data_IF_029046610011
#
_entry.id   IF_029046610011
#
_cell.length_a   1.000
_cell.length_b   1.000
_cell.length_c   1.000
_cell.angle_alpha   90.00
_cell.angle_beta   90.00
_cell.angle_gamma   90.00
#
_symmetry.space_group_name_H-M   'P 1'
#
loop_
_entity.id
_entity.type
_entity.pdbx_description
1 polymer ?
#
# COMPACT_ATOMS: atom_id res chain seq x y z
N UNK A 1 -33.61 -6.65 4.84
CA UNK A 1 -32.27 -7.38 4.26
C UNK A 1 -31.79 -6.28 3.36
N UNK A 2 -30.86 -6.08 3.53
CA UNK A 2 -29.85 -4.90 2.48
C UNK A 2 -29.88 -6.36 1.05
N UNK A 3 -29.71 -6.25 0.37
CA UNK A 3 -29.33 -6.88 -1.29
C UNK A 3 -27.88 -7.13 -0.98
N UNK A 4 -27.35 -8.82 -1.25
CA UNK A 4 -26.24 -8.48 -1.55
C UNK A 4 -25.53 -7.86 -2.54
N UNK A 5 -24.62 -7.18 -2.08
CA UNK A 5 -24.01 -6.39 -3.17
C UNK A 5 -23.54 -6.93 -4.46
N UNK A 6 -23.82 -6.76 -5.66
CA UNK A 6 -23.69 -7.81 -6.66
C UNK A 6 -21.86 -8.07 -6.77
N UNK A 7 -21.18 -9.25 -7.26
CA UNK A 7 -20.31 -8.69 -7.29
C UNK A 7 -18.92 -8.49 -7.95
N UNK A 8 -18.26 -6.97 -7.80
CA UNK A 8 -17.88 -6.39 -8.75
C UNK A 8 -16.84 -5.82 -8.32
N UNK A 9 -16.23 -4.92 -9.20
CA UNK A 9 -14.72 -3.52 -9.03
C UNK A 9 -15.44 -2.87 -7.79
N UNK A 10 -14.60 -2.64 -6.83
CA UNK A 10 -15.59 -1.51 -5.87
C UNK A 10 -14.92 -0.34 -6.07
N UNK A 11 -12.91 -0.44 -6.64
CA UNK A 11 -11.99 0.68 -6.91
C UNK A 11 -12.57 1.04 -8.70
N UNK A 12 -12.07 2.36 -8.75
CA UNK A 12 -12.15 2.76 -10.18
C UNK A 12 -11.20 1.84 -11.12
N UNK A 13 -9.62 1.93 -10.44
CA UNK A 13 -8.49 1.17 -11.46
C UNK A 13 -9.13 -0.24 -11.70
N UNK A 14 -9.73 -1.25 -10.90
CA UNK A 14 -10.14 -2.76 -10.96
C UNK A 14 -11.20 -2.14 -12.61
N UNK A 15 -12.05 -1.29 -12.02
CA UNK A 15 -13.05 -1.24 -13.70
C UNK A 15 -12.10 -1.02 -15.08
N UNK A 16 -11.07 -0.20 -14.50
CA UNK A 16 -10.26 -0.18 -16.01
C UNK A 16 -9.71 -1.83 -16.43
N UNK A 17 -9.62 -2.54 -15.78
CA UNK A 17 -9.14 -3.80 -16.34
C UNK A 17 -9.77 -4.60 -16.82
N UNK A 18 -9.74 -5.65 -17.78
CA UNK A 18 -10.20 -6.95 -18.50
C UNK A 18 -10.25 -7.86 -17.71
N UNK A 19 -10.69 -7.63 -16.27
CA UNK A 19 -11.00 -9.07 -15.36
C UNK A 19 -12.10 -9.77 -16.07
N UNK A 20 -11.32 -11.14 -15.76
CA UNK A 20 -12.36 -12.18 -16.40
C UNK A 20 -13.35 -12.23 -15.08
N UNK A 21 -14.65 -12.84 -15.46
CA UNK A 21 -15.87 -13.14 -14.30
C UNK A 21 -15.14 -14.01 -13.10
N UNK A 22 -15.32 -13.56 -11.93
CA UNK A 22 -15.07 -14.93 -11.38
C UNK A 22 -16.23 -15.66 -10.92
N UNK A 23 -15.33 -16.60 -10.11
CA UNK A 23 -16.54 -17.93 -9.79
C UNK A 23 -16.93 -17.44 -8.84
N UNK A 24 -18.58 -17.28 -8.48
CA UNK A 24 -19.34 -17.35 -6.62
C UNK A 24 -18.67 -18.29 -6.24
N UNK A 25 -18.04 -17.92 -5.09
CA UNK A 25 -17.97 -19.02 -3.85
C UNK A 25 -19.22 -18.71 -3.01
N UNK A 26 -19.67 -19.85 -2.63
CA UNK A 26 -20.90 -19.99 -1.99
C UNK A 26 -20.21 -19.72 -0.65
N UNK A 27 -21.23 -18.90 0.20
CA UNK A 27 -21.08 -18.53 1.47
C UNK A 27 -21.34 -20.12 2.66
N UNK A 28 -20.90 -20.29 3.67
CA UNK A 28 -20.69 -21.33 4.46
C UNK A 28 -22.10 -20.45 5.08
N UNK A 29 -23.43 -21.38 6.04
CA UNK A 29 -24.60 -21.46 6.19
C UNK A 29 -24.54 -20.70 7.23
N UNK A 30 -23.29 -20.56 7.72
CA UNK A 30 -23.05 -19.11 9.05
C UNK A 30 -22.30 -17.49 8.74
N UNK A 31 -21.38 -18.10 7.22
CA UNK A 31 -20.94 -16.62 6.80
C UNK A 31 -21.51 -15.31 6.49
N UNK A 32 -21.12 -14.65 7.16
CA UNK A 32 -21.17 -13.40 7.10
C UNK A 32 -20.24 -12.25 5.82
N UNK A 33 -20.79 -11.72 4.78
CA UNK A 33 -19.47 -10.94 4.06
C UNK A 33 -19.85 -9.22 5.07
N UNK A 34 -18.25 -9.06 5.56
CA UNK A 34 -18.16 -8.18 5.55
C UNK A 34 -18.44 -6.95 4.71
N UNK A 35 -18.92 -5.71 5.12
CA UNK A 35 -19.59 -4.77 4.42
C UNK A 35 -18.33 -4.04 3.68
N UNK A 36 -18.66 -3.49 2.16
CA UNK A 36 -17.34 -3.50 1.10
C UNK A 36 -16.62 -2.16 1.70
N UNK A 37 -16.99 -1.25 2.51
CA UNK A 37 -17.00 -0.20 3.26
C UNK A 37 -15.73 -0.34 4.33
N UNK A 38 -16.02 -1.52 4.99
CA UNK A 38 -14.29 -2.26 6.34
C UNK A 38 -13.90 -3.16 5.68
N UNK A 39 -14.12 -3.28 4.46
CA UNK A 39 -12.93 -4.85 3.70
C UNK A 39 -12.18 -4.08 3.20
N UNK A 40 -12.43 -2.99 2.99
CA UNK A 40 -11.55 -2.08 2.38
C UNK A 40 -10.31 -1.52 3.49
N UNK A 41 -10.88 -1.26 4.97
CA UNK A 41 -9.93 -1.18 6.07
C UNK A 41 -9.35 -2.64 7.05
N UNK A 42 -10.03 -3.80 6.81
CA UNK A 42 -9.84 -4.81 7.71
C UNK A 42 -8.76 -6.09 6.29
N UNK A 43 -8.87 -6.38 5.47
CA UNK A 43 -8.54 -7.32 4.35
C UNK A 43 -6.88 -7.26 4.79
N UNK A 44 -6.18 -8.15 4.10
CA UNK A 44 -5.09 -8.89 3.41
C UNK A 44 -4.41 -7.87 2.83
N UNK A 45 -3.34 -8.04 2.82
CA UNK A 45 -2.52 -6.95 2.30
C UNK A 45 -3.11 -6.77 0.35
N UNK A 46 -3.11 -5.53 0.25
CA UNK A 46 -3.51 -4.76 -0.74
C UNK A 46 -2.92 -5.31 -1.91
N UNK A 47 -3.89 -5.35 -3.20
CA UNK A 47 -3.39 -5.65 -4.34
C UNK A 47 -1.60 -5.01 -5.30
N UNK A 48 -1.41 -3.44 -4.78
CA UNK A 48 -0.28 -3.01 -5.22
C UNK A 48 0.67 -3.27 -4.02
N UNK A 49 0.29 -4.38 -2.84
CA UNK A 49 1.17 -4.70 -1.58
C UNK A 49 2.07 -5.84 -2.39
N UNK A 50 0.68 -6.87 -3.03
CA UNK A 50 1.38 -7.93 -3.55
C UNK A 50 2.30 -8.07 -4.70
N UNK A 51 1.45 -6.87 -5.55
CA UNK A 51 2.38 -6.96 -7.16
C UNK A 51 4.04 -6.27 -6.26
N UNK A 52 3.65 -5.22 -5.70
CA UNK A 52 5.11 -5.00 -5.33
C UNK A 52 5.96 -5.65 -4.89
N UNK A 53 5.75 -6.56 -3.85
CA UNK A 53 6.06 -7.95 -3.21
C UNK A 53 6.62 -8.82 -4.83
N UNK A 54 5.86 -9.04 -5.38
CA UNK A 54 6.93 -10.28 -6.36
C UNK A 54 7.57 -9.01 -7.51
N UNK A 55 7.19 -7.81 -7.80
CA UNK A 55 8.24 -7.39 -8.29
C UNK A 55 9.56 -7.19 -7.82
N UNK A 56 9.76 -6.96 -6.56
CA UNK A 56 11.10 -6.71 -6.09
C UNK A 56 12.09 -8.32 -5.75
N UNK A 57 11.00 -9.02 -5.91
CA UNK A 57 11.58 -10.37 -5.51
C UNK A 57 12.22 -10.92 -7.19
N UNK A 58 11.26 -10.69 -7.93
CA UNK A 58 11.66 -10.55 -9.37
C UNK A 58 13.38 -10.00 -9.57
N UNK A 59 13.39 -8.72 -8.70
CA UNK A 59 14.74 -8.36 -8.43
C UNK A 59 15.76 -8.22 -7.23
N UNK A 60 15.63 -9.72 -6.97
CA UNK A 60 16.51 -10.16 -6.28
C UNK A 60 16.49 -9.86 -4.75
N UNK A 61 15.64 -9.38 -4.08
CA UNK A 61 15.40 -8.58 -2.79
C UNK A 61 14.48 -9.51 -2.19
N UNK A 62 14.98 -9.68 -1.00
CA UNK A 62 14.01 -10.32 0.03
C UNK A 62 13.21 -9.66 0.27
N UNK A 63 11.48 -10.11 0.07
CA UNK A 63 11.02 -9.56 0.40
C UNK A 63 9.81 -9.79 1.70
N UNK A 64 9.20 -9.35 2.53
CA UNK A 64 8.40 -10.11 3.42
C UNK A 64 7.06 -9.37 3.80
N UNK A 65 5.60 -9.68 3.48
CA UNK A 65 4.54 -8.89 3.70
C UNK A 65 4.92 -9.42 5.79
N UNK A 66 4.48 -8.17 6.28
CA UNK A 66 5.17 -7.34 7.38
C UNK A 66 3.78 -7.91 8.86
N UNK A 67 4.31 -8.68 9.41
CA UNK A 67 3.06 -9.40 10.28
C UNK A 67 3.09 -8.29 11.64
N UNK A 68 3.79 -7.70 12.16
CA UNK A 68 3.30 -6.24 12.95
C UNK A 68 2.42 -5.55 12.39
N UNK A 69 1.12 -5.45 13.41
CA UNK A 69 0.23 -4.89 13.06
C UNK A 69 0.22 -3.38 13.14
N UNK A 70 0.00 -2.51 12.08
CA UNK A 70 -0.08 -1.11 11.88
C UNK A 70 1.53 -0.80 12.03
N UNK A 71 2.41 -1.16 12.03
CA UNK A 71 3.70 -0.73 11.40
C UNK A 71 4.35 -0.42 10.32
N UNK A 72 4.03 -1.24 9.67
CA UNK A 72 3.91 -1.10 7.68
C UNK A 72 3.76 -2.52 7.09
N UNK A 73 3.94 -2.24 5.68
CA UNK A 73 3.30 -3.28 4.78
C UNK A 73 4.20 -4.37 4.37
N UNK A 74 5.00 -3.93 4.22
CA UNK A 74 6.34 -4.76 3.71
C UNK A 74 7.92 -4.71 4.06
N UNK A 75 8.24 -5.82 4.48
CA UNK A 75 10.20 -5.48 4.98
C UNK A 75 10.72 -5.91 3.55
N UNK A 76 11.24 -5.31 3.07
CA UNK A 76 12.47 -5.57 1.58
C UNK A 76 13.91 -5.36 2.25
N UNK A 77 14.80 -6.51 1.84
CA UNK A 77 16.35 -6.65 2.19
C UNK A 77 16.49 -6.70 0.56
N UNK A 78 17.68 -5.29 0.78
CA UNK A 78 18.25 -5.89 -0.71
C UNK A 78 19.22 -7.14 -1.26
N UNK A 79 19.92 -7.02 -2.22
CA UNK A 79 21.37 -7.97 -2.25
C UNK A 79 22.10 -7.31 -1.77
N UNK A 80 22.31 -6.36 -1.52
CA UNK A 80 23.58 -5.66 -0.83
C UNK A 80 23.08 -5.69 0.99
N UNK A 81 21.82 -6.02 1.24
CA UNK A 81 21.65 -5.88 2.72
C UNK A 81 20.93 -5.13 3.33
N UNK A 82 20.92 -3.68 2.67
CA UNK A 82 19.92 -2.95 2.92
C UNK A 82 18.10 -2.86 2.88
N UNK A 83 17.98 -2.50 4.03
CA UNK A 83 16.77 -2.94 4.75
C UNK A 83 15.76 -1.60 4.68
N UNK A 84 14.29 -1.69 3.88
CA UNK A 84 13.08 -0.78 3.78
C UNK A 84 12.14 -1.43 4.66
N UNK A 85 11.67 0.06 5.36
CA UNK A 85 10.61 -0.61 5.44
C UNK A 85 9.18 0.27 4.31
N UNK A 86 8.52 -0.60 4.30
CA UNK A 86 7.38 0.16 2.79
C UNK A 86 5.88 -0.05 3.57
N UNK A 87 5.27 1.37 3.89
CA UNK A 87 4.14 1.44 3.54
C UNK A 87 3.41 2.01 2.76
N UNK A 88 2.45 1.00 2.04
CA UNK A 88 1.62 1.33 0.79
C UNK A 88 0.42 1.95 1.26
N UNK A 89 0.18 2.64 1.72
CA UNK A 89 -0.87 4.25 1.30
C UNK A 89 -2.12 4.08 0.11
N UNK A 90 -2.78 3.75 -0.57
CA UNK A 90 -4.08 4.37 -1.33
C UNK A 90 -4.99 5.17 -0.99
N UNK A 91 -4.97 6.37 -0.99
CA UNK A 91 -5.63 7.46 -0.25
C UNK A 91 -6.21 8.24 -1.47
N UNK A 92 -7.71 9.27 -1.55
CA UNK A 92 -7.39 10.23 -2.37
C UNK A 92 -6.61 11.23 -2.00
N UNK A 93 -7.04 11.25 -1.20
CA UNK A 93 -6.50 13.13 -0.42
C UNK A 93 -5.01 13.01 0.54
N UNK A 94 -3.79 13.47 0.32
CA UNK A 94 -2.71 13.23 0.41
C UNK A 94 -2.52 13.59 1.73
N UNK A 95 -2.57 15.40 1.90
CA UNK A 95 -2.71 15.80 2.65
C UNK A 95 -3.41 15.30 4.45
N UNK A 96 -4.84 14.80 4.09
CA UNK A 96 -5.67 14.19 5.26
C UNK A 96 -5.02 12.90 5.61
N UNK A 97 -4.10 12.01 4.46
CA UNK A 97 -3.43 10.91 4.87
C UNK A 97 -2.69 11.41 5.73
N UNK A 98 -1.65 12.28 5.29
CA UNK A 98 -0.37 12.73 6.12
C UNK A 98 -0.49 13.04 7.43
N UNK A 99 -1.83 14.09 7.80
CA UNK A 99 -2.37 14.31 9.07
C UNK A 99 -2.90 13.38 10.08
N UNK A 100 -3.33 12.18 9.47
CA UNK A 100 -3.41 11.21 10.05
C UNK A 100 -2.36 9.73 10.53
N UNK A 101 -1.15 10.47 9.93
CA UNK A 101 0.06 9.50 9.95
C UNK A 101 0.64 9.61 11.46
N UNK A 102 0.77 8.35 12.51
CA UNK A 102 1.48 8.55 14.14
C UNK A 102 2.73 9.43 14.16
N UNK A 103 3.07 9.85 14.86
CA UNK A 103 4.63 10.99 14.86
C UNK A 103 5.79 10.17 15.34
N UNK A 104 5.48 8.56 15.57
CA UNK A 104 6.40 8.06 16.08
C UNK A 104 6.54 6.57 14.46
N UNK A 105 7.85 6.57 14.24
CA UNK A 105 8.04 5.16 13.38
C UNK A 105 8.06 4.10 13.78
N UNK A 106 7.58 3.07 13.83
CA UNK A 106 8.30 1.71 14.53
C UNK A 106 9.62 2.00 14.50
N UNK A 107 10.35 1.65 15.35
CA UNK A 107 12.32 1.38 15.56
C UNK A 107 12.80 0.19 15.21
N UNK A 108 11.90 -1.04 14.75
CA UNK A 108 13.07 -2.10 14.70
C UNK A 108 13.13 -2.37 13.00
N UNK A 109 13.91 -3.01 12.67
CA UNK A 109 14.21 -4.30 11.42
C UNK A 109 14.31 -3.55 10.17
N UNK A 110 14.76 -2.14 10.03
CA UNK A 110 14.72 -1.53 8.92
C UNK A 110 15.60 -0.02 8.92
N UNK A 111 16.59 0.44 7.57
CA UNK A 111 17.57 1.38 7.55
C UNK A 111 17.08 2.26 6.83
N UNK A 112 15.68 2.52 5.73
CA UNK A 112 14.99 3.51 5.59
C UNK A 112 13.75 3.46 5.29
N UNK A 113 12.58 4.13 6.12
CA UNK A 113 11.05 4.19 5.62
C UNK A 113 10.43 5.04 4.69
N UNK A 114 9.74 3.71 3.78
CA UNK A 114 9.14 4.67 2.53
C UNK A 114 7.35 4.74 3.10
N UNK A 115 7.11 5.85 2.42
CA UNK A 115 5.40 5.65 1.95
C UNK A 115 5.67 5.37 0.72
N UNK A 116 4.67 4.60 -0.06
CA UNK A 116 4.78 4.40 -1.45
C UNK A 116 3.22 4.22 -1.52
N UNK A 117 3.03 5.26 -2.71
CA UNK A 117 1.76 5.22 -3.05
C UNK A 117 1.33 4.18 -4.81
N UNK A 118 0.00 4.03 -4.92
CA UNK A 118 0.16 3.66 -6.40
C UNK A 118 0.41 4.65 -7.19
N UNK A 119 1.03 4.24 -8.89
CA UNK A 119 1.11 5.20 -9.43
C UNK A 119 0.27 5.78 -9.83
N UNK A 120 -1.14 5.41 -9.75
CA UNK A 120 -2.50 6.28 -10.47
C UNK A 120 -2.71 7.62 -9.60
N UNK A 121 -2.31 7.23 -8.25
CA UNK A 121 -2.79 8.38 -7.60
C UNK A 121 -1.66 9.43 -7.73
N UNK A 122 -0.41 9.16 -8.08
CA UNK A 122 0.30 10.49 -8.89
C UNK A 122 -0.17 10.91 -10.22
N UNK A 123 -0.61 10.14 -10.98
CA UNK A 123 -1.35 10.35 -12.35
C UNK A 123 -2.06 10.91 -12.19
N UNK A 124 -3.06 10.67 -11.39
CA UNK A 124 -4.26 11.82 -10.99
C UNK A 124 -4.25 13.11 -10.31
N UNK A 125 -3.76 12.98 -9.60
CA UNK A 125 -2.74 14.26 -8.98
C UNK A 125 -1.51 14.37 -8.46
N UNK A 126 -0.71 15.47 -9.97
CA UNK A 126 0.65 15.62 -10.26
C UNK A 126 1.54 15.85 -8.63
N UNK A 127 1.12 16.66 -7.86
CA UNK A 127 1.50 17.09 -6.65
C UNK A 127 1.41 16.23 -5.79
N UNK A 128 0.92 15.11 -5.76
CA UNK A 128 0.29 14.60 -4.59
C UNK A 128 1.46 14.08 -3.70
N UNK A 129 2.46 13.48 -4.21
CA UNK A 129 3.85 13.06 -3.05
C UNK A 129 4.17 14.23 -2.11
N UNK A 130 4.47 15.21 -2.95
CA UNK A 130 4.61 17.16 -2.61
C UNK A 130 3.65 17.41 -1.01
N UNK A 131 2.71 17.39 -1.85
CA UNK A 131 1.27 17.91 -0.85
C UNK A 131 1.27 17.15 0.40
N UNK A 132 1.56 15.92 0.08
CA UNK A 132 2.00 14.74 1.34
C UNK A 132 2.95 14.81 2.44
N UNK A 133 4.09 15.01 1.53
CA UNK A 133 5.05 15.59 2.58
C UNK A 133 5.25 16.98 2.74
N UNK A 134 4.55 17.40 2.07
CA UNK A 134 4.35 19.33 3.27
C UNK A 134 3.25 19.59 4.28
N UNK A 135 2.25 18.22 4.31
CA UNK A 135 1.61 18.07 5.05
C UNK A 135 1.82 16.81 6.16
N UNK A 136 2.96 16.19 6.21
CA UNK A 136 3.61 15.50 7.29
C UNK A 136 3.65 16.32 8.69
N UNK A 137 3.54 15.35 9.67
CA UNK A 137 3.97 15.97 11.07
C UNK A 137 5.72 16.30 10.59
N UNK A 138 6.31 17.00 11.29
CA UNK A 138 7.46 17.50 11.23
C UNK A 138 8.47 16.69 11.71
N UNK A 139 8.24 16.13 12.74
CA UNK A 139 8.90 15.64 13.35
C UNK A 139 9.46 14.07 12.21
N UNK A 140 8.17 13.67 11.47
CA UNK A 140 8.50 12.80 10.25
C UNK A 140 9.20 13.28 8.95
N UNK A 141 8.99 14.65 8.73
CA UNK A 141 9.50 14.73 7.61
C UNK A 141 10.60 14.38 6.91
N UNK A 142 11.98 14.77 7.61
CA UNK A 142 13.61 14.14 7.56
C UNK A 142 13.57 12.63 7.65
N UNK A 143 12.71 12.02 8.34
CA UNK A 143 13.09 10.80 8.78
C UNK A 143 12.66 9.34 8.05
N UNK A 144 11.70 9.79 6.88
CA UNK A 144 10.96 9.40 5.78
C UNK A 144 11.24 9.96 4.58
N UNK A 145 10.86 8.56 3.63
CA UNK A 145 10.84 9.10 2.25
C UNK A 145 9.30 8.61 1.36
N UNK A 146 9.17 9.37 0.44
CA UNK A 146 7.47 8.69 -0.41
C UNK A 146 7.66 8.95 -1.67
N UNK A 147 7.10 7.86 -2.29
CA UNK A 147 6.99 8.30 -3.38
C UNK A 147 6.21 7.50 -4.16
N UNK A 148 5.94 7.24 -5.50
CA UNK A 148 4.71 5.95 -6.28
C UNK A 148 5.27 4.75 -5.92
N UNK A 149 4.47 4.21 -6.39
CA UNK A 149 5.18 2.69 -6.71
C UNK A 149 6.11 2.82 -7.80
N UNK A 150 6.27 3.38 -8.99
CA UNK A 150 7.45 3.10 -9.91
C UNK A 150 8.50 4.25 -9.73
N UNK A 151 8.76 5.25 -8.56
CA UNK A 151 9.46 5.87 -7.75
C UNK A 151 10.54 5.51 -6.84
N UNK A 152 9.81 4.40 -6.12
CA UNK A 152 10.40 3.19 -5.24
C UNK A 152 11.05 2.77 -5.67
N UNK A 153 10.43 1.69 -7.07
CA UNK A 153 11.32 0.75 -7.74
C UNK A 153 12.30 1.09 -8.57
N UNK A 154 12.71 2.30 -8.33
CA UNK A 154 13.58 3.09 -9.18
C UNK A 154 15.04 3.56 -8.11
N UNK A 155 14.57 3.47 -7.13
CA UNK A 155 15.17 3.80 -6.30
C UNK A 155 16.49 2.67 -5.78
N UNK A 156 15.70 1.49 -5.89
CA UNK A 156 16.25 -0.49 -6.29
C UNK A 156 17.58 -0.33 -7.36
N UNK A 157 17.41 0.60 -8.49
CA UNK A 157 18.65 0.79 -9.21
C UNK A 157 19.82 1.24 -9.18
N UNK A 158 19.95 1.89 -8.21
CA UNK A 158 21.12 2.91 -8.03
C UNK A 158 21.59 2.52 -6.59
N UNK A 159 21.48 1.55 -6.00
CA UNK A 159 22.08 1.40 -4.54
C UNK A 159 22.24 -0.32 -4.63
#
# INVERSE_FOLDING_TARGET
>A
MYPSPEPGCTRPDCRKQNLSQGKPIPLPNEGRLLHPALLRFLMIPGRTELDLHDRLRKRGCEVSLWPGLDQYDLRVVTPYGRTFAVDVKDWKNPGLLARSQKTELPTDHWDEFWYVFPDERVRQQRDYVNLFKRSLPPALRKSVHAGSVSTFLKSFIQS
#
